data_IF_877951932694
#
_entry.id   IF_877951932694
#
_cell.length_a   1.000
_cell.length_b   1.000
_cell.length_c   1.000
_cell.angle_alpha   90.00
_cell.angle_beta   90.00
_cell.angle_gamma   90.00
#
_symmetry.space_group_name_H-M   'P 1'
#
loop_
_entity.id
_entity.type
_entity.pdbx_description
1 polymer ?
#
# COMPACT_ATOMS: atom_id res chain seq x y z
N UNK A 1 -15.90 -19.84 3.05
CA UNK A 1 -15.20 -20.85 2.39
C UNK A 1 -15.02 -20.80 0.76
N UNK A 2 -16.06 -20.19 -0.03
CA UNK A 2 -16.03 -20.03 -1.11
C UNK A 2 -15.01 -18.57 -1.76
N UNK A 3 -14.96 -17.82 -0.82
CA UNK A 3 -14.47 -16.27 -1.51
C UNK A 3 -12.62 -16.46 -0.69
N UNK A 4 -12.88 -17.72 0.46
CA UNK A 4 -11.63 -17.87 0.99
C UNK A 4 -10.53 -18.62 -0.29
N UNK A 5 -11.28 -19.42 -0.83
CA UNK A 5 -10.28 -20.20 -1.87
C UNK A 5 -10.57 -19.70 -3.32
N UNK A 6 -11.15 -18.84 -3.62
CA UNK A 6 -11.20 -17.71 -4.90
C UNK A 6 -9.80 -16.83 -4.49
N UNK A 7 -9.87 -16.25 -3.46
CA UNK A 7 -8.50 -15.14 -2.65
C UNK A 7 -7.56 -16.43 -3.10
N UNK A 8 -7.57 -17.70 -2.35
CA UNK A 8 -6.15 -18.44 -2.70
C UNK A 8 -5.58 -18.58 -3.80
N UNK A 9 -6.50 -19.07 -4.65
CA UNK A 9 -6.67 -19.34 -6.39
C UNK A 9 -5.88 -17.83 -7.22
N UNK A 10 -6.36 -16.93 -6.88
CA UNK A 10 -6.14 -15.85 -7.20
C UNK A 10 -4.40 -15.37 -6.97
N UNK A 11 -4.55 -15.77 -6.06
CA UNK A 11 -2.98 -14.93 -5.21
C UNK A 11 -1.95 -15.83 -5.49
N UNK A 12 -2.30 -17.49 -5.70
CA UNK A 12 -1.17 -18.44 -6.48
C UNK A 12 -1.02 -18.13 -7.84
N UNK A 13 -2.22 -17.49 -8.38
CA UNK A 13 -1.81 -17.26 -9.75
C UNK A 13 -1.60 -15.91 -10.02
N UNK A 14 -1.34 -15.04 -8.81
CA UNK A 14 -0.08 -13.97 -9.16
C UNK A 14 1.13 -14.65 -8.98
N UNK A 15 1.53 -15.05 -7.85
CA UNK A 15 2.71 -15.32 -7.58
C UNK A 15 3.01 -16.12 -8.97
N UNK A 16 2.78 -17.11 -9.36
CA UNK A 16 2.77 -18.28 -10.88
C UNK A 16 3.52 -16.69 -11.82
N UNK A 17 3.11 -15.88 -11.66
CA UNK A 17 2.85 -15.18 -12.83
C UNK A 17 3.98 -13.89 -12.29
N UNK A 18 4.43 -13.50 -11.04
CA UNK A 18 5.69 -12.86 -10.37
C UNK A 18 6.48 -13.52 -10.87
N UNK A 19 6.54 -14.77 -10.67
CA UNK A 19 7.34 -15.95 -10.48
C UNK A 19 8.25 -15.77 -12.10
N UNK A 20 7.10 -16.10 -12.87
CA UNK A 20 7.83 -15.95 -14.31
C UNK A 20 8.54 -14.64 -15.00
N UNK A 21 7.52 -13.58 -14.61
CA UNK A 21 8.13 -12.16 -14.42
C UNK A 21 9.73 -12.25 -14.08
N UNK A 22 10.22 -12.56 -12.76
CA UNK A 22 11.47 -12.46 -12.04
C UNK A 22 12.46 -13.26 -13.13
N UNK A 23 12.06 -14.56 -13.52
CA UNK A 23 12.78 -15.33 -14.28
C UNK A 23 13.33 -14.87 -15.47
N UNK A 24 12.40 -13.90 -16.04
CA UNK A 24 12.53 -13.02 -17.08
C UNK A 24 14.22 -12.07 -16.87
N UNK A 25 14.50 -11.65 -15.64
CA UNK A 25 15.14 -10.65 -15.21
C UNK A 25 15.00 -9.60 -15.78
N UNK A 26 13.59 -9.63 -16.13
CA UNK A 26 13.00 -8.02 -15.73
C UNK A 26 12.19 -8.01 -14.45
N UNK A 27 12.48 -6.90 -13.53
CA UNK A 27 11.23 -6.46 -12.18
C UNK A 27 10.50 -5.50 -13.74
N UNK A 28 9.59 -5.94 -14.22
CA UNK A 28 8.48 -5.55 -15.22
C UNK A 28 6.98 -6.36 -14.46
N UNK A 29 6.45 -5.20 -13.71
CA UNK A 29 5.17 -5.38 -13.19
C UNK A 29 4.60 -3.98 -12.48
N UNK A 30 3.39 -4.40 -12.04
CA UNK A 30 3.07 -2.90 -11.13
C UNK A 30 2.53 -3.33 -9.96
N UNK A 31 3.26 -2.20 -9.17
CA UNK A 31 2.78 -2.43 -7.41
C UNK A 31 1.53 -1.55 -7.37
N UNK A 32 0.54 -1.90 -6.68
CA UNK A 32 -0.65 -0.80 -6.38
C UNK A 32 -0.64 -1.00 -4.48
N UNK A 33 -0.14 0.58 -4.05
CA UNK A 33 -0.21 0.98 -2.67
C UNK A 33 -1.37 2.33 -2.81
N UNK A 34 -2.27 1.79 -1.67
CA UNK A 34 -2.58 2.49 -0.32
C UNK A 34 -2.15 2.95 0.12
N UNK A 35 -2.63 4.71 0.22
CA UNK A 35 -1.92 5.60 1.47
C UNK A 35 -3.05 6.69 1.71
N UNK A 36 -2.67 7.09 3.12
CA UNK A 36 -3.43 8.12 3.44
C UNK A 36 -2.92 9.15 3.16
N UNK A 37 -3.78 10.30 2.94
CA UNK A 37 -3.50 11.85 2.27
C UNK A 37 -1.94 12.80 2.93
N UNK A 38 -1.63 12.37 4.13
CA UNK A 38 -0.29 13.01 4.59
C UNK A 38 0.82 12.63 3.88
N UNK A 39 0.64 11.30 3.59
CA UNK A 39 2.06 10.30 2.76
C UNK A 39 2.00 10.49 1.37
N UNK A 40 0.89 10.66 0.84
CA UNK A 40 0.53 10.70 -0.46
C UNK A 40 1.46 12.00 -0.32
N UNK A 41 1.47 13.25 -0.29
CA UNK A 41 1.93 14.36 -0.72
C UNK A 41 3.26 14.52 0.04
N UNK A 42 3.57 13.92 1.31
CA UNK A 42 4.85 14.36 2.15
C UNK A 42 6.18 13.48 1.52
N UNK A 43 5.44 12.11 1.25
CA UNK A 43 6.97 11.22 1.59
C UNK A 43 6.74 10.67 -0.04
N UNK A 44 5.71 10.16 -0.69
CA UNK A 44 5.74 9.32 -2.01
C UNK A 44 6.06 9.91 -2.97
N UNK A 45 6.30 11.29 -3.15
CA UNK A 45 7.02 11.85 -4.47
C UNK A 45 8.98 11.56 -4.38
N UNK A 46 9.48 11.64 -2.97
CA UNK A 46 10.82 11.07 -3.02
C UNK A 46 10.79 9.64 -2.94
N UNK A 47 10.19 8.89 -2.40
CA UNK A 47 10.15 7.61 -2.59
C UNK A 47 9.71 6.94 -4.20
N UNK A 48 8.72 7.48 -4.67
CA UNK A 48 8.65 6.67 -6.54
C UNK A 48 9.85 7.45 -6.94
N UNK A 49 10.24 8.42 -6.55
CA UNK A 49 11.33 9.04 -8.33
C UNK A 49 12.69 8.11 -7.62
N UNK A 50 13.02 7.94 -5.88
CA UNK A 50 13.94 7.01 -6.12
C UNK A 50 14.31 5.42 -6.71
N UNK A 51 12.92 4.89 -6.20
CA UNK A 51 12.30 4.24 -6.28
C UNK A 51 12.26 3.69 -8.20
N UNK A 52 12.00 4.45 -8.78
CA UNK A 52 12.00 4.01 -10.32
C UNK A 52 13.38 4.08 -11.08
N UNK A 53 14.10 5.29 -10.74
CA UNK A 53 15.39 5.31 -11.00
C UNK A 53 16.10 3.80 -10.75
N UNK A 54 16.12 3.02 -9.86
CA UNK A 54 16.25 1.43 -9.37
C UNK A 54 15.93 1.09 -10.28
N UNK A 55 14.57 0.78 -10.50
CA UNK A 55 13.51 -0.41 -11.20
C UNK A 55 12.18 0.89 -12.82
N UNK A 56 12.89 1.24 -13.54
CA UNK A 56 12.40 1.56 -14.03
C UNK A 56 11.64 0.77 -14.70
N UNK A 57 11.25 -0.07 -14.93
CA UNK A 57 10.45 -0.79 -15.58
C UNK A 57 9.48 -1.33 -14.71
N UNK A 58 9.51 -0.91 -13.67
CA UNK A 58 7.93 -1.34 -12.52
C UNK A 58 7.35 0.19 -12.32
N UNK A 59 5.49 0.01 -12.72
CA UNK A 59 4.59 0.16 -12.62
C UNK A 59 4.28 0.74 -11.44
N UNK A 60 3.84 2.46 -10.80
CA UNK A 60 3.59 2.42 -9.47
C UNK A 60 2.17 3.19 -9.54
N UNK A 61 1.05 1.98 -8.92
CA UNK A 61 0.00 2.89 -8.85
C UNK A 61 -0.77 3.03 -7.43
N UNK A 62 -0.69 4.21 -7.19
CA UNK A 62 -1.09 5.23 -6.03
C UNK A 62 -2.63 5.52 -5.81
N UNK A 63 -3.41 5.04 -5.04
CA UNK A 63 -4.85 5.07 -4.47
C UNK A 63 -4.73 5.99 -3.54
N UNK A 64 -4.91 6.98 -2.89
CA UNK A 64 -5.44 7.89 -1.93
C UNK A 64 -6.52 7.75 -0.85
N UNK A 65 -6.44 7.43 0.19
CA UNK A 65 -8.03 7.07 0.98
C UNK A 65 -7.25 6.88 2.71
N UNK A 66 -8.60 6.09 3.02
CA UNK A 66 -8.88 5.85 4.49
C UNK A 66 -8.41 4.38 4.68
N UNK A 67 -7.64 3.90 5.90
CA UNK A 67 -7.75 2.38 6.05
C UNK A 67 -8.52 1.51 5.44
N UNK A 68 -9.92 1.80 6.30
CA UNK A 68 -11.31 1.19 6.35
C UNK A 68 -11.82 1.44 4.52
N UNK A 69 -11.23 2.04 3.72
CA UNK A 69 -11.78 2.12 2.14
C UNK A 69 -10.63 1.51 1.20
N UNK A 70 -9.82 0.37 2.02
CA UNK A 70 -8.35 0.14 1.30
C UNK A 70 -8.77 -1.89 1.87
N UNK A 71 -9.21 -1.77 3.18
CA UNK A 71 -9.50 -3.18 3.17
C UNK A 71 -9.94 -4.57 2.45
N UNK A 72 -10.92 -4.12 1.83
CA UNK A 72 -11.59 -4.88 0.97
C UNK A 72 -10.87 -5.04 -0.03
N UNK A 73 -9.76 -4.23 -1.23
CA UNK A 73 -8.63 -4.42 -1.97
C UNK A 73 -7.81 -4.69 -1.44
N UNK A 74 -7.27 -4.88 -0.06
CA UNK A 74 -6.65 -5.64 0.11
C UNK A 74 -6.50 -7.09 0.49
N UNK A 75 -8.13 -7.49 0.96
CA UNK A 75 -8.45 -8.75 0.67
C UNK A 75 -8.79 -9.14 -0.05
N UNK A 76 -8.92 -8.82 -1.93
CA UNK A 76 -9.00 -8.99 -2.91
C UNK A 76 -7.65 -8.64 -4.30
N UNK A 77 -6.98 -8.54 -3.20
CA UNK A 77 -5.30 -8.09 -3.56
C UNK A 77 -4.99 -7.14 -4.50
N UNK A 78 -6.11 -6.13 -4.62
CA UNK A 78 -6.25 -5.45 -5.93
C UNK A 78 -5.31 -3.92 -5.13
N UNK A 79 -4.32 -3.95 -3.95
CA UNK A 79 -3.73 -3.46 -3.14
C UNK A 79 -2.84 -4.64 -2.75
N UNK A 80 -1.40 -3.84 -3.13
CA UNK A 80 -0.48 -5.60 -2.14
C UNK A 80 -0.04 -5.08 -0.90
N UNK A 81 -0.34 -3.42 -0.44
CA UNK A 81 -0.52 -2.94 0.92
C UNK A 81 -0.77 -1.73 0.90
N UNK A 82 -0.87 -0.95 2.15
CA UNK A 82 -1.32 0.63 2.63
C UNK A 82 -0.52 0.91 3.71
N UNK A 83 -0.44 2.36 3.46
CA UNK A 83 0.41 3.20 4.11
C UNK A 83 -0.36 4.24 4.76
N UNK A 84 -0.96 3.49 5.77
CA UNK A 84 -1.90 4.45 6.93
C UNK A 84 -2.04 4.52 8.39
N UNK A 85 -2.75 5.41 8.87
CA UNK A 85 -2.64 5.29 10.17
C UNK A 85 -3.01 4.04 10.69
N UNK A 86 -2.50 3.32 11.67
CA UNK A 86 -3.36 2.36 12.29
C UNK A 86 -3.45 2.24 13.86
N UNK A 87 -4.35 1.66 14.42
CA UNK A 87 -4.27 1.52 16.17
C UNK A 87 -5.13 -0.21 16.25
N UNK A 88 -4.36 -0.73 17.13
CA UNK A 88 -4.92 -2.02 16.94
C UNK A 88 -6.29 -2.36 16.86
N UNK A 89 -6.93 -3.20 16.42
CA UNK A 89 -8.51 -3.33 15.83
C UNK A 89 -8.73 -4.63 15.13
N UNK A 90 -10.18 -4.15 14.52
CA UNK A 90 -10.85 -5.60 13.90
C UNK A 90 -9.95 -5.99 12.87
N UNK A 91 -8.90 -5.89 12.15
CA UNK A 91 -8.18 -6.13 11.32
C UNK A 91 -6.83 -6.91 11.47
N UNK A 92 -6.64 -7.05 13.35
CA UNK A 92 -4.98 -7.55 13.77
C UNK A 92 -4.97 -8.96 13.26
N UNK A 93 -5.95 -9.81 12.80
CA UNK A 93 -6.18 -11.29 13.17
C UNK A 93 -6.35 -11.64 10.99
N UNK A 94 -6.33 -10.20 10.17
CA UNK A 94 -5.91 -10.81 8.78
C UNK A 94 -5.31 -9.70 8.22
N UNK A 95 -4.48 -9.07 8.94
CA UNK A 95 -3.29 -8.37 7.80
C UNK A 95 -1.97 -8.03 9.00
N UNK A 96 -0.97 -8.15 8.58
CA UNK A 96 0.20 -7.69 9.45
C UNK A 96 0.83 -5.83 9.27
N UNK A 97 0.75 -5.64 10.14
CA UNK A 97 1.21 -4.32 10.26
C UNK A 97 2.56 -4.16 11.06
N UNK A 98 3.32 -2.97 10.66
CA UNK A 98 4.58 -2.19 10.73
C UNK A 98 4.47 -0.68 10.72
N UNK A 99 5.11 -0.51 12.09
CA UNK A 99 5.01 0.92 12.36
C UNK A 99 6.43 1.39 11.24
N UNK A 100 5.99 2.12 10.73
CA UNK A 100 7.10 2.63 9.23
C UNK A 100 7.35 4.27 10.14
N UNK A 101 6.64 5.11 10.36
CA UNK A 101 7.00 6.27 11.36
C UNK A 101 5.80 6.62 12.23
N UNK A 102 6.58 7.51 12.80
CA UNK A 102 5.20 8.59 14.09
C UNK A 102 5.49 10.07 13.44
N UNK A 103 3.94 10.87 13.42
CA UNK A 103 3.88 11.77 12.55
C UNK A 103 3.94 12.53 14.46
N UNK A 104 4.00 13.81 14.65
CA UNK A 104 4.04 14.64 15.55
C UNK A 104 2.37 15.72 15.01
N UNK A 105 1.68 15.55 15.59
CA UNK A 105 0.41 17.02 15.73
C UNK A 105 0.63 18.39 16.42
N UNK A 106 -0.02 19.30 15.15
CA UNK A 106 0.15 20.63 16.01
C UNK A 106 -1.20 21.01 15.64
N UNK A 107 -1.25 22.11 16.62
CA UNK A 107 -2.67 22.66 16.32
C UNK A 107 -2.44 24.08 15.64
N UNK A 108 -3.05 24.10 14.47
CA UNK A 108 -3.06 25.37 13.91
C UNK A 108 -4.36 26.13 14.55
N UNK A 109 -4.00 27.66 14.94
CA UNK A 109 -5.39 28.82 14.90
C UNK A 109 -4.99 29.76 14.21
N UNK A 110 -5.38 31.03 13.84
CA UNK A 110 -5.40 31.70 13.37
C UNK A 110 -4.84 32.71 14.63
N UNK A 111 -3.97 33.89 14.41
CA UNK A 111 -3.47 34.45 15.30
C UNK A 111 -4.51 35.49 16.09
N UNK A 112 -4.32 35.73 17.24
CA UNK A 112 -5.52 35.68 18.36
C UNK A 112 -6.30 35.01 18.64
N UNK A 113 -6.36 33.78 18.57
CA UNK A 113 -7.14 32.48 19.60
C UNK A 113 -5.93 31.39 19.73
N UNK A 114 -5.57 32.09 21.04
CA UNK A 114 -5.31 31.10 21.81
C UNK A 114 -5.94 30.59 22.92
#
# INVERSE_FOLDING_TARGET
SFYQHASLILEELRAAQEDIRQRQGQLAGQINIGMGASISRSLMPAVISRFHQQHPQVKVRIMEGQLVSMINELRQGELDFTINTYYQGPYDHEFTFEKLLEKQFAIFCRPGNT
#
